data_IF_140597230042
#
_entry.id   IF_140597230042
#
_cell.length_a   1.000
_cell.length_b   1.000
_cell.length_c   1.000
_cell.angle_alpha   90.00
_cell.angle_beta   90.00
_cell.angle_gamma   90.00
#
_symmetry.space_group_name_H-M   'P 1'
#
loop_
_entity.id
_entity.type
_entity.pdbx_description
1 polymer ?
#
# COMPACT_ATOMS: atom_id res chain seq x y z
N UNK A 1 -8.33 4.69 3.46
CA UNK A 1 -7.13 4.05 2.84
C UNK A 1 -7.09 3.05 3.71
N UNK A 2 -7.31 3.33 5.40
CA UNK A 2 -6.72 2.52 6.95
C UNK A 2 -7.76 1.72 7.20
N UNK A 3 -8.31 0.32 7.28
CA UNK A 3 -9.23 -0.30 7.87
C UNK A 3 -9.35 0.57 9.29
N UNK A 4 -8.52 0.96 10.57
CA UNK A 4 -8.91 1.39 11.73
C UNK A 4 -8.81 0.09 12.53
N UNK A 5 -8.35 -1.19 12.26
CA UNK A 5 -8.31 -2.40 12.92
C UNK A 5 -6.85 -2.91 12.63
N UNK A 6 -6.04 -3.27 13.37
CA UNK A 6 -4.96 -3.77 13.57
C UNK A 6 -3.94 -2.94 12.89
N UNK A 7 -4.15 -1.56 12.90
CA UNK A 7 -3.20 -0.48 12.52
C UNK A 7 -2.83 -0.93 11.07
N UNK A 8 -4.24 -1.46 10.04
CA UNK A 8 -4.13 -2.30 8.72
C UNK A 8 -4.18 -1.39 7.66
N UNK A 9 -3.90 -1.61 6.37
CA UNK A 9 -4.82 -0.51 5.63
C UNK A 9 -6.04 -1.66 4.61
N UNK A 10 -7.01 -0.59 4.49
CA UNK A 10 -8.02 -1.80 3.45
C UNK A 10 -7.46 -1.94 2.43
N UNK A 11 -8.45 -3.35 2.40
CA UNK A 11 -7.67 -4.29 0.95
C UNK A 11 -8.94 -4.32 0.04
N UNK A 12 -8.57 -4.87 -0.94
CA UNK A 12 -9.44 -6.05 -2.16
C UNK A 12 -10.33 -7.30 -1.43
N UNK A 13 -11.55 -7.79 -2.25
CA UNK A 13 -12.08 -9.20 -1.80
C UNK A 13 -10.84 -10.05 -1.66
N UNK A 14 -10.32 -10.44 -2.28
CA UNK A 14 -8.47 -11.04 -1.80
C UNK A 14 -7.53 -11.19 -1.14
N UNK A 15 -8.16 -9.41 -0.45
CA UNK A 15 -7.12 -9.26 0.71
C UNK A 15 -5.67 -9.38 0.38
N UNK A 16 -5.22 -8.98 -0.92
CA UNK A 16 -4.08 -8.90 -1.37
C UNK A 16 -3.80 -7.31 -1.97
N UNK A 17 -4.74 -6.98 -2.62
CA UNK A 17 -4.52 -5.99 -2.75
C UNK A 17 -4.88 -4.69 -2.16
N UNK A 18 -4.43 -3.25 -2.57
CA UNK A 18 -5.05 -2.05 -2.79
C UNK A 18 -6.87 -2.33 -3.13
N UNK A 19 -7.48 -1.13 -2.56
CA UNK A 19 -8.51 -1.08 -2.99
C UNK A 19 -8.89 -0.22 -4.16
N UNK A 20 -9.49 -0.88 -5.24
CA UNK A 20 -10.12 0.02 -6.36
C UNK A 20 -10.96 1.52 -6.06
N UNK A 21 -10.27 2.70 -6.88
CA UNK A 21 -10.76 4.12 -6.70
C UNK A 21 -12.69 4.13 -6.74
N UNK A 22 -12.87 3.17 -5.77
CA UNK A 22 -14.28 3.46 -5.91
C UNK A 22 -14.99 4.51 -5.34
N UNK A 23 -14.32 5.18 -4.75
CA UNK A 23 -14.51 6.49 -4.03
C UNK A 23 -14.67 7.90 -4.64
N UNK A 24 -13.83 7.60 -6.25
CA UNK A 24 -13.53 9.11 -7.03
C UNK A 24 -12.35 9.74 -6.75
N UNK A 25 -11.13 9.30 -5.88
CA UNK A 25 -10.24 10.15 -5.20
C UNK A 25 -9.84 10.96 -6.50
N UNK A 26 -9.55 11.75 -6.42
CA UNK A 26 -8.21 12.67 -7.18
C UNK A 26 -7.21 12.21 -7.83
N UNK A 27 -7.17 11.08 -8.98
CA UNK A 27 -6.19 10.32 -8.65
C UNK A 27 -5.50 10.63 -10.61
N UNK A 28 -4.60 10.53 -10.68
CA UNK A 28 -4.12 11.41 -12.32
C UNK A 28 -3.94 10.12 -13.12
N UNK A 29 -5.10 10.36 -14.09
CA UNK A 29 -5.57 9.29 -15.10
C UNK A 29 -5.26 9.98 -16.72
N UNK A 30 -4.07 10.03 -16.73
CA UNK A 30 -3.86 10.43 -17.99
C UNK A 30 -3.98 9.53 -19.27
N UNK A 31 -4.90 9.87 -19.93
CA UNK A 31 -5.13 8.81 -20.70
C UNK A 31 -3.91 7.83 -21.48
N UNK A 32 -4.29 6.21 -21.80
CA UNK A 32 -3.43 5.33 -22.30
C UNK A 32 -2.80 5.53 -23.52
N UNK A 33 -1.79 5.44 -24.31
CA UNK A 33 -1.42 6.00 -25.56
C UNK A 33 -1.95 5.07 -26.51
N UNK A 34 -2.18 3.95 -26.14
CA UNK A 34 -2.85 2.64 -26.89
C UNK A 34 -4.69 3.09 -26.95
N UNK A 35 -5.06 3.74 -26.34
CA UNK A 35 -6.74 3.92 -26.17
C UNK A 35 -7.08 5.12 -26.51
N UNK A 36 -6.21 6.39 -26.46
CA UNK A 36 -6.56 7.55 -27.11
C UNK A 36 -7.81 8.20 -26.62
N UNK A 37 -8.08 7.70 -25.11
CA UNK A 37 -9.01 8.43 -24.50
C UNK A 37 -8.93 8.04 -22.95
N UNK A 38 -9.79 8.71 -22.01
CA UNK A 38 -9.74 8.86 -20.80
C UNK A 38 -10.35 7.58 -20.56
N UNK A 39 -9.86 6.57 -19.64
CA UNK A 39 -10.52 5.71 -19.41
C UNK A 39 -11.15 5.85 -17.59
N UNK A 40 -11.93 4.74 -16.94
CA UNK A 40 -12.74 5.15 -15.30
C UNK A 40 -11.95 5.14 -14.95
N UNK A 41 -11.65 6.19 -13.99
CA UNK A 41 -10.94 6.20 -12.61
C UNK A 41 -10.75 5.52 -11.58
N UNK A 42 -12.03 4.73 -11.61
CA UNK A 42 -12.51 3.45 -10.96
C UNK A 42 -11.68 2.46 -10.83
N UNK A 43 -10.60 1.99 -11.97
CA UNK A 43 -10.31 0.51 -12.52
C UNK A 43 -8.92 0.93 -11.70
N UNK A 44 -8.81 2.13 -11.12
CA UNK A 44 -6.96 2.35 -10.78
C UNK A 44 -6.89 1.96 -9.38
N UNK A 45 -5.83 1.38 -8.42
CA UNK A 45 -5.92 1.06 -7.21
C UNK A 45 -5.30 2.17 -6.56
N UNK A 46 -6.19 2.55 -5.26
CA UNK A 46 -6.17 3.48 -4.39
C UNK A 46 -4.62 3.36 -3.43
N UNK A 47 -3.75 4.37 -3.85
CA UNK A 47 -2.38 4.55 -2.87
C UNK A 47 -2.29 6.04 -2.42
N UNK A 48 -1.14 5.94 -1.55
CA UNK A 48 -1.30 7.21 -0.94
C UNK A 48 -0.45 8.38 -2.03
N UNK A 49 -0.21 8.03 -3.12
CA UNK A 49 0.40 8.87 -4.75
C UNK A 49 -0.82 9.26 -5.45
N UNK A 50 -1.13 10.34 -5.86
CA UNK A 50 -2.04 10.14 -7.33
C UNK A 50 -1.51 9.90 -8.29
N UNK A 51 -0.25 10.00 -8.66
CA UNK A 51 0.64 8.90 -9.46
C UNK A 51 1.23 8.05 -9.86
N UNK A 52 0.95 7.01 -8.59
CA UNK A 52 1.52 5.10 -8.23
C UNK A 52 0.80 4.87 -9.61
N UNK A 53 0.08 5.03 -10.20
CA UNK A 53 -1.15 4.70 -11.29
C UNK A 53 -0.51 4.68 -12.57
N UNK A 54 0.31 5.93 -12.55
CA UNK A 54 1.08 5.65 -14.00
C UNK A 54 1.86 4.96 -14.88
N UNK A 55 2.84 4.28 -14.08
CA UNK A 55 3.47 3.32 -14.84
C UNK A 55 3.55 2.01 -14.38
N UNK A 56 3.77 0.89 -14.58
CA UNK A 56 3.42 -0.07 -14.00
C UNK A 56 4.79 -0.96 -12.99
N UNK A 57 5.85 -0.14 -12.84
CA UNK A 57 6.76 -0.53 -12.29
C UNK A 57 6.62 0.43 -10.97
N UNK A 58 6.03 1.50 -10.84
CA UNK A 58 6.02 2.29 -10.00
C UNK A 58 4.70 1.60 -9.14
N UNK A 59 3.79 1.25 -9.58
CA UNK A 59 2.73 0.51 -9.06
C UNK A 59 3.05 -0.16 -8.41
N UNK A 60 3.75 -1.70 -8.90
CA UNK A 60 4.05 -2.88 -8.60
C UNK A 60 4.89 -2.77 -7.36
N UNK A 61 5.80 -1.70 -7.46
CA UNK A 61 6.31 -0.90 -5.81
C UNK A 61 6.12 -0.60 -5.13
N UNK A 62 4.63 -0.34 -5.25
CA UNK A 62 3.79 0.42 -4.50
C UNK A 62 2.80 -0.35 -3.68
N UNK A 63 2.20 -1.64 -4.69
CA UNK A 63 1.82 -2.75 -4.11
C UNK A 63 2.34 -3.53 -3.35
N UNK A 64 3.76 -3.42 -3.60
CA UNK A 64 4.38 -4.70 -2.51
C UNK A 64 4.77 -4.05 -1.03
N UNK A 65 5.03 -2.66 -1.16
CA UNK A 65 5.13 -1.66 0.29
C UNK A 65 3.54 -1.42 1.27
N UNK A 66 2.55 -1.80 -0.08
CA UNK A 66 1.24 -1.92 0.99
C UNK A 66 1.11 -3.03 1.44
N UNK A 67 1.48 -4.30 1.26
CA UNK A 67 1.32 -5.59 1.32
C UNK A 67 2.20 -5.74 2.20
N UNK A 68 3.57 -5.04 2.21
CA UNK A 68 4.51 -5.27 3.43
C UNK A 68 4.30 -4.53 4.24
N UNK A 69 3.55 -3.34 4.35
CA UNK A 69 3.21 -2.83 5.84
C UNK A 69 2.14 -3.67 6.18
N UNK A 70 0.82 -4.10 5.81
CA UNK A 70 -0.06 -5.42 6.72
C UNK A 70 0.42 -5.76 7.52
N UNK A 71 1.56 -6.76 6.48
CA UNK A 71 2.36 -8.31 7.30
C UNK A 71 3.21 -7.77 8.45
N UNK A 72 3.86 -6.35 8.52
CA UNK A 72 4.55 -5.77 9.66
C UNK A 72 3.56 -5.19 10.74
N UNK A 73 2.11 -5.26 10.36
CA UNK A 73 1.21 -4.29 10.93
C UNK A 73 0.61 -5.85 12.09
N UNK A 74 0.50 -6.83 10.99
CA UNK A 74 0.34 -7.76 12.61
C UNK A 74 1.52 -8.38 13.13
N UNK A 75 2.00 -8.10 12.58
CA UNK A 75 3.82 -8.54 14.01
C UNK A 75 3.53 -7.99 14.67
N UNK A 76 3.65 -6.75 14.28
CA UNK A 76 3.78 -5.57 15.43
C UNK A 76 2.48 -5.54 16.35
N UNK A 77 1.00 -5.80 16.34
CA UNK A 77 0.38 -5.95 16.85
C UNK A 77 0.26 -7.34 17.65
N UNK A 78 0.68 -8.93 16.96
CA UNK A 78 1.28 -9.63 17.70
C UNK A 78 2.50 -9.64 18.88
N UNK A 79 3.19 -8.55 18.93
CA UNK A 79 4.31 -8.29 19.93
C UNK A 79 3.64 -7.77 20.56
N UNK A 80 3.06 -6.74 20.01
CA UNK A 80 1.92 -5.70 21.15
C UNK A 80 0.86 -5.70 21.17
N UNK A 81 -0.13 -7.09 21.75
CA UNK A 81 -1.72 -6.72 21.54
C UNK A 81 -2.27 -5.78 22.55
N UNK A 82 -1.55 -5.49 23.62
CA UNK A 82 -2.00 -4.13 24.42
C UNK A 82 -1.92 -2.80 23.45
N UNK A 83 -1.25 -2.82 22.38
CA UNK A 83 -1.36 -1.69 21.48
C UNK A 83 -2.52 -1.11 20.69
N UNK A 84 -2.97 -0.20 20.82
CA UNK A 84 -4.08 0.94 19.92
C UNK A 84 -3.89 0.33 18.28
N UNK A 85 -5.00 0.49 17.57
CA UNK A 85 -4.55 0.76 15.88
C UNK A 85 -3.95 1.91 15.67
N UNK A 86 -3.56 2.84 15.97
CA UNK A 86 -3.03 4.16 16.16
C UNK A 86 -1.27 3.68 16.45
N UNK A 87 -1.21 3.29 17.44
CA UNK A 87 0.64 3.00 17.92
C UNK A 87 0.69 2.31 17.45
N UNK A 88 -0.03 1.03 16.81
CA UNK A 88 0.46 -0.40 15.37
C UNK A 88 0.53 0.49 14.34
N UNK A 89 -0.28 1.47 13.59
CA UNK A 89 -0.20 2.35 12.70
C UNK A 89 1.39 2.78 12.56
N UNK A 90 1.23 3.69 13.55
CA UNK A 90 2.18 4.40 13.84
C UNK A 90 3.77 3.86 13.74
N UNK A 91 3.76 2.95 14.24
CA UNK A 91 4.97 2.08 14.51
C UNK A 91 5.24 1.00 13.30
N UNK A 92 4.51 1.38 12.79
CA UNK A 92 4.46 0.12 11.22
C UNK A 92 4.62 0.82 9.74
N UNK A 93 4.22 2.10 10.12
CA UNK A 93 4.89 3.29 9.00
C UNK A 93 6.12 3.31 9.41
N UNK A 94 6.71 4.13 10.50
CA UNK A 94 8.47 4.36 10.43
C UNK A 94 8.54 3.12 10.18
N UNK A 95 8.58 2.00 10.47
CA UNK A 95 9.73 0.61 10.15
C UNK A 95 9.66 0.32 8.61
N UNK A 96 8.06 0.90 7.89
CA UNK A 96 8.35 0.52 6.48
C UNK A 96 9.19 1.76 5.91
N UNK A 97 9.19 3.02 6.43
CA UNK A 97 9.74 4.28 5.80
C UNK A 97 11.29 4.07 6.52
N UNK A 98 11.84 3.37 7.15
CA UNK A 98 13.30 2.93 7.93
C UNK A 98 13.94 1.91 7.25
N UNK A 99 12.62 1.19 6.29
CA UNK A 99 13.37 -0.42 5.72
C UNK A 99 13.74 0.56 4.49
N UNK A 100 12.88 1.29 3.95
CA UNK A 100 13.21 2.03 2.59
C UNK A 100 14.38 3.20 2.46
N UNK A 101 15.03 3.71 3.96
CA UNK A 101 15.62 4.59 3.54
C UNK A 101 16.79 3.65 4.13
N UNK A 102 16.82 2.62 4.49
CA UNK A 102 18.66 2.27 4.67
C UNK A 102 18.21 1.04 4.00
N UNK A 103 19.85 1.09 3.06
CA UNK A 103 19.24 -0.09 1.92
C UNK A 103 19.58 -1.82 2.58
N UNK A 104 18.50 -1.84 3.83
CA UNK A 104 17.76 -3.30 4.04
C UNK A 104 16.59 -3.54 3.44
N UNK A 105 15.77 -2.77 2.52
CA UNK A 105 14.52 -3.45 1.61
C UNK A 105 15.16 -4.28 1.07
N UNK A 106 16.11 -4.51 0.46
CA UNK A 106 16.34 -5.79 -0.40
C UNK A 106 16.79 -6.88 0.18
N UNK A 107 17.28 -6.91 1.48
CA UNK A 107 17.81 -7.33 2.20
C UNK A 107 16.52 -8.13 3.07
N UNK A 108 16.27 -7.39 3.15
CA UNK A 108 14.71 -8.01 3.88
C UNK A 108 14.09 -9.15 2.96
N UNK A 109 13.55 -8.13 2.07
CA UNK A 109 12.98 -8.93 0.80
C UNK A 109 13.10 -10.73 0.53
N UNK A 110 14.91 -10.64 0.53
CA UNK A 110 15.40 -11.55 -0.11
C UNK A 110 15.45 -12.46 0.95
N UNK A 111 14.57 -12.52 2.14
CA UNK A 111 15.04 -13.80 3.34
C UNK A 111 13.30 -14.15 3.57
N UNK A 112 12.53 -13.91 2.76
CA UNK A 112 11.14 -14.10 3.29
C UNK A 112 10.86 -14.84 1.60
N UNK A 113 11.35 -15.12 0.88
CA UNK A 113 11.19 -16.08 -0.49
C UNK A 113 12.34 -16.79 0.12
#
# INVERSE_FOLDING_TARGET
>A
MRTFQNGSFKTDITGLFPPRNNDRVPLINSPPAHHLRMVHPERMFLLGDPRTNQNPVILALGVVLFRWHNVLAERVQNEHPDWSDEDVFQRTRRLVIASLQVNNFFKKFKRLI
#
